data_IF_617502129639
#
_entry.id   IF_617502129639
#
_cell.length_a   1.000
_cell.length_b   1.000
_cell.length_c   1.000
_cell.angle_alpha   90.00
_cell.angle_beta   90.00
_cell.angle_gamma   90.00
#
_symmetry.space_group_name_H-M   'P 1'
#
loop_
_entity.id
_entity.type
_entity.pdbx_description
1 polymer ?
#
# COMPACT_ATOMS: atom_id res chain seq x y z
N UNK A 1 -24.38 -7.26 -1.99
CA UNK A 1 -24.00 -6.21 -0.41
C UNK A 1 -22.55 -6.47 -1.16
N UNK A 2 -22.19 -4.80 -1.34
CA UNK A 2 -20.54 -4.28 -1.37
C UNK A 2 -20.06 -4.34 -0.02
N UNK A 3 -18.61 -5.19 0.15
CA UNK A 3 -18.24 -5.20 1.50
C UNK A 3 -17.12 -4.34 1.68
N UNK A 4 -16.46 -3.55 2.47
CA UNK A 4 -15.13 -3.08 2.68
C UNK A 4 -13.83 -3.82 1.98
N UNK A 5 -13.89 -5.05 2.59
CA UNK A 5 -12.82 -5.94 2.17
C UNK A 5 -12.52 -6.14 0.68
N UNK A 6 -13.95 -5.91 -0.04
CA UNK A 6 -14.21 -5.97 -1.62
C UNK A 6 -13.84 -4.65 -2.35
N UNK A 7 -14.00 -3.45 -1.37
CA UNK A 7 -13.45 -2.39 -1.72
C UNK A 7 -12.04 -2.05 -1.70
N UNK A 8 -11.23 -2.26 -0.95
CA UNK A 8 -10.03 -2.69 -0.93
C UNK A 8 -9.30 -3.79 -1.75
N UNK A 9 -10.14 -4.65 -2.51
CA UNK A 9 -9.21 -6.09 -2.87
C UNK A 9 -8.62 -5.11 -3.88
N UNK A 10 -8.66 -4.46 -4.83
CA UNK A 10 -7.91 -3.77 -5.80
C UNK A 10 -6.44 -3.37 -5.61
N UNK A 11 -6.69 -2.60 -4.46
CA UNK A 11 -5.35 -2.48 -3.56
C UNK A 11 -4.21 -3.25 -3.02
N UNK A 12 -5.40 -4.38 -2.38
CA UNK A 12 -4.26 -5.86 -1.99
C UNK A 12 -3.98 -6.12 -2.75
N UNK A 13 -4.64 -6.40 -3.82
CA UNK A 13 -4.48 -7.20 -5.07
C UNK A 13 -2.65 -6.60 -5.48
N UNK A 14 -3.00 -5.54 -5.98
CA UNK A 14 -2.00 -4.62 -6.42
C UNK A 14 -0.34 -4.70 -5.42
N UNK A 15 -0.69 -4.40 -3.75
CA UNK A 15 0.10 -4.91 -3.41
C UNK A 15 0.31 -5.91 -2.96
N UNK A 16 0.02 -7.20 -2.80
CA UNK A 16 0.36 -8.69 -3.49
C UNK A 16 1.40 -8.73 -4.51
N UNK A 17 1.50 -8.28 -5.28
CA UNK A 17 2.99 -8.29 -7.05
C UNK A 17 3.75 -7.77 -6.31
N UNK A 18 3.50 -6.33 -5.56
CA UNK A 18 4.72 -5.89 -4.71
C UNK A 18 5.09 -5.93 -3.86
N UNK A 19 4.31 -7.69 -3.04
CA UNK A 19 4.79 -7.80 -1.92
C UNK A 19 5.20 -7.45 -0.32
N UNK A 20 3.91 -6.47 -0.80
CA UNK A 20 3.29 -5.24 0.26
C UNK A 20 1.83 -6.53 1.02
N UNK A 21 1.83 -7.40 0.17
CA UNK A 21 0.21 -8.38 0.67
C UNK A 21 0.65 -9.73 0.26
N UNK A 22 0.02 -10.71 1.17
CA UNK A 22 -0.34 -12.07 1.07
C UNK A 22 -0.89 -12.67 -0.14
N UNK A 23 -0.75 -13.23 -0.95
CA UNK A 23 -1.42 -13.94 -2.18
C UNK A 23 -2.17 -15.03 -1.28
N UNK A 24 -3.50 -14.54 -1.39
CA UNK A 24 -4.59 -15.16 -1.43
C UNK A 24 -5.04 -15.71 -2.64
N UNK A 25 -4.46 -16.79 -2.74
CA UNK A 25 -4.94 -17.84 -3.96
C UNK A 25 -4.66 -19.53 -3.47
N UNK A 26 -5.98 -20.05 -3.61
CA UNK A 26 -7.71 -19.50 -3.75
C UNK A 26 -7.73 -18.86 -2.71
N UNK A 27 -9.26 -17.84 -3.22
CA UNK A 27 -9.31 -16.56 -2.61
C UNK A 27 -10.18 -17.30 -0.84
N UNK A 28 -9.69 -16.76 0.72
CA UNK A 28 -10.27 -17.17 1.67
C UNK A 28 -8.90 -18.29 2.77
N UNK A 29 -7.59 -18.80 1.12
CA UNK A 29 -6.64 -19.02 2.08
C UNK A 29 -5.57 -18.64 1.86
N UNK A 30 -5.04 -18.03 3.08
CA UNK A 30 -4.18 -17.08 2.76
C UNK A 30 -2.79 -17.66 3.39
N UNK A 31 -1.81 -17.95 1.86
CA UNK A 31 -0.74 -18.63 1.58
C UNK A 31 0.67 -17.55 2.36
N UNK A 32 0.67 -17.40 3.48
CA UNK A 32 1.50 -16.56 4.02
C UNK A 32 2.67 -17.05 3.72
N UNK A 33 3.00 -18.45 3.80
CA UNK A 33 4.60 -18.66 4.04
C UNK A 33 5.04 -18.87 2.32
N UNK A 34 4.23 -19.11 1.38
CA UNK A 34 4.55 -19.04 0.18
C UNK A 34 4.83 -17.37 -0.52
N UNK A 35 3.48 -16.60 0.19
CA UNK A 35 4.44 -15.20 -0.04
C UNK A 35 5.67 -14.78 0.23
N UNK A 36 5.70 -15.01 1.24
CA UNK A 36 6.86 -14.49 2.12
C UNK A 36 7.97 -15.11 1.44
N UNK A 37 8.17 -16.35 1.14
CA UNK A 37 9.34 -17.19 0.35
C UNK A 37 9.44 -16.61 -1.20
N UNK A 38 8.74 -15.95 -1.78
CA UNK A 38 8.48 -15.42 -3.07
C UNK A 38 8.82 -14.04 -2.83
N UNK A 39 8.23 -13.33 -1.95
CA UNK A 39 8.74 -12.05 -1.51
C UNK A 39 10.15 -12.11 -1.18
N UNK A 40 10.52 -12.39 -0.23
CA UNK A 40 12.12 -12.98 0.37
C UNK A 40 12.86 -13.67 -1.11
N UNK A 41 12.69 -14.56 -2.00
CA UNK A 41 13.47 -15.01 -3.07
C UNK A 41 13.64 -13.57 -4.00
N UNK A 42 12.83 -13.05 -4.29
CA UNK A 42 12.61 -11.84 -5.28
C UNK A 42 13.87 -10.96 -5.14
N UNK A 43 13.40 -10.25 -3.72
CA UNK A 43 14.18 -9.48 -3.29
C UNK A 43 15.52 -9.36 -3.03
N UNK A 44 16.09 -11.03 -2.77
CA UNK A 44 17.62 -11.35 -2.63
C UNK A 44 18.14 -11.50 -3.97
N UNK A 45 17.34 -11.67 -5.13
CA UNK A 45 18.37 -11.84 -6.36
C UNK A 45 18.11 -10.63 -6.84
N UNK A 46 17.02 -9.73 -6.88
CA UNK A 46 17.07 -8.25 -6.85
C UNK A 46 18.37 -7.52 -6.50
N UNK A 47 18.86 -7.78 -4.74
CA UNK A 47 19.60 -7.24 -4.05
C UNK A 47 21.07 -7.64 -5.06
N UNK A 48 20.88 -8.93 -4.98
CA UNK A 48 22.22 -10.23 -5.63
C UNK A 48 23.00 -9.39 -6.81
N UNK A 49 21.79 -9.46 -7.44
CA UNK A 49 21.94 -9.13 -8.66
C UNK A 49 22.33 -8.01 -9.73
N UNK A 50 21.48 -7.30 -9.15
CA UNK A 50 21.16 -5.47 -9.36
C UNK A 50 21.65 -4.87 -8.48
N UNK A 51 21.25 -4.66 -7.38
CA UNK A 51 22.01 -3.52 -6.25
C UNK A 51 23.32 -3.73 -6.18
N UNK A 52 23.61 -4.98 -5.59
CA UNK A 52 25.19 -5.12 -5.11
C UNK A 52 26.20 -4.68 -5.99
N UNK A 53 26.08 -5.24 -7.06
CA UNK A 53 27.15 -4.68 -8.16
C UNK A 53 27.28 -3.22 -8.45
N UNK A 54 26.38 -2.75 -8.57
CA UNK A 54 26.12 -0.84 -8.79
C UNK A 54 26.26 -0.50 -7.49
N UNK A 55 26.11 -1.06 -5.99
CA UNK A 55 26.46 -0.08 -4.64
C UNK A 55 28.08 -0.56 -4.91
N UNK A 56 29.20 -1.63 -5.10
CA UNK A 56 30.19 -1.78 -5.01
C UNK A 56 30.90 -1.18 -5.59
N UNK A 57 30.48 -0.81 -7.50
CA UNK A 57 30.73 0.03 -8.35
C UNK A 57 31.08 1.54 -7.95
N UNK A 58 29.97 1.89 -7.35
CA UNK A 58 29.57 3.17 -6.86
C UNK A 58 30.23 3.36 -5.81
N UNK A 59 30.34 2.59 -4.46
CA UNK A 59 31.19 3.10 -3.20
C UNK A 59 32.97 3.00 -3.75
N UNK A 60 33.11 1.55 -5.00
CA UNK A 60 35.30 1.98 -4.69
C UNK A 60 35.57 3.01 -5.90
N UNK A 61 34.27 3.30 -6.90
CA UNK A 61 34.84 4.48 -7.73
C UNK A 61 34.45 5.87 -6.96
N UNK A 62 33.38 6.39 -6.68
CA UNK A 62 33.24 7.30 -6.08
C UNK A 62 33.37 7.87 -4.46
N UNK A 63 33.08 6.41 -3.76
CA UNK A 63 33.23 6.87 -2.21
C UNK A 63 32.16 7.26 -2.11
N UNK A 64 30.92 7.52 -2.29
CA UNK A 64 29.60 8.36 -1.41
C UNK A 64 28.39 7.42 -1.51
N UNK A 65 27.91 7.56 -1.09
CA UNK A 65 26.24 7.12 -0.02
C UNK A 65 25.63 7.87 -1.32
N UNK A 66 24.23 7.30 -2.19
CA UNK A 66 23.60 8.11 -2.68
C UNK A 66 21.99 7.82 -1.99
N UNK A 67 21.40 9.11 -2.14
CA UNK A 67 19.81 8.80 -1.97
C UNK A 67 19.23 7.32 -2.41
N UNK A 68 19.58 7.12 -2.94
CA UNK A 68 18.75 5.79 -3.77
C UNK A 68 19.28 4.56 -3.23
N UNK A 69 20.14 4.52 -2.53
CA UNK A 69 20.56 3.22 -1.56
C UNK A 69 19.48 3.12 -0.61
N UNK A 70 19.51 4.83 0.21
CA UNK A 70 18.77 4.84 1.80
C UNK A 70 17.34 4.30 1.37
N UNK A 71 17.05 4.55 -0.17
CA UNK A 71 15.48 4.15 -0.36
C UNK A 71 15.29 2.63 -0.96
N UNK A 72 16.30 1.81 -1.20
CA UNK A 72 16.26 -0.03 -1.23
C UNK A 72 16.55 -0.30 0.05
N UNK A 73 17.07 0.11 0.70
CA UNK A 73 17.28 -0.15 2.23
C UNK A 73 15.64 0.16 3.21
N UNK A 74 15.22 1.32 3.24
CA UNK A 74 13.68 1.54 3.14
C UNK A 74 13.29 1.15 2.73
N UNK A 75 12.97 0.41 1.54
CA UNK A 75 12.01 -0.18 0.68
C UNK A 75 11.99 -2.19 1.09
N UNK A 76 13.39 -2.29 1.57
CA UNK A 76 13.50 -3.81 2.15
C UNK A 76 12.48 -3.80 3.80
N UNK A 77 13.04 -2.63 4.53
CA UNK A 77 12.32 -2.86 5.76
C UNK A 77 11.10 -2.46 5.46
N UNK A 78 10.32 -2.30 4.69
CA UNK A 78 8.86 -1.80 4.29
C UNK A 78 8.56 -2.90 4.36
N UNK A 79 9.11 -4.03 3.24
CA UNK A 79 8.42 -5.68 3.13
C UNK A 79 8.16 -6.28 4.24
N UNK A 80 9.36 -6.10 5.03
CA UNK A 80 9.20 -7.01 6.74
C UNK A 80 8.58 -6.53 7.50
N UNK A 81 8.45 -5.14 7.68
CA UNK A 81 7.43 -4.73 8.30
C UNK A 81 5.84 -5.44 7.88
N UNK A 82 5.64 -5.08 6.19
CA UNK A 82 4.42 -5.77 6.04
C UNK A 82 4.18 -6.75 5.77
N UNK A 83 5.10 -8.04 5.92
CA UNK A 83 5.10 -9.37 5.81
C UNK A 83 5.07 -9.76 7.31
N UNK A 84 5.56 -8.98 8.57
CA UNK A 84 5.31 -9.24 9.83
C UNK A 84 4.16 -8.84 10.50
N UNK A 85 3.72 -7.39 9.76
CA UNK A 85 2.48 -7.03 10.46
C UNK A 85 0.89 -7.71 9.73
N UNK A 86 1.08 -8.12 8.47
CA UNK A 86 0.14 -8.30 7.79
C UNK A 86 -0.93 -9.29 8.49
N UNK A 87 -0.91 -10.45 9.40
CA UNK A 87 -1.75 -10.70 10.37
C UNK A 87 -2.69 -9.55 10.75
N UNK A 88 -2.10 -8.94 11.90
CA UNK A 88 -2.33 -7.43 12.84
C UNK A 88 -3.70 -7.10 11.26
N UNK A 89 -2.84 -6.61 9.93
CA UNK A 89 -3.80 -5.68 9.22
C UNK A 89 -4.77 -6.27 8.96
N UNK A 90 -4.90 -7.83 8.22
CA UNK A 90 -6.30 -8.54 8.36
C UNK A 90 -7.58 -8.52 9.51
N UNK A 91 -6.71 -8.68 10.95
CA UNK A 91 -7.22 -8.23 11.80
C UNK A 91 -8.04 -6.93 11.95
N UNK A 92 -7.24 -6.26 11.90
CA UNK A 92 -7.73 -4.85 11.75
C UNK A 92 -9.05 -4.57 10.66
N UNK A 93 -8.78 -4.81 9.73
CA UNK A 93 -9.72 -5.12 8.32
C UNK A 93 -11.29 -5.39 8.78
N UNK A 94 -10.64 -6.98 9.15
CA UNK A 94 -12.15 -7.68 9.93
C UNK A 94 -12.70 -6.98 10.95
N UNK A 95 -12.30 -6.47 12.18
CA UNK A 95 -12.58 -5.89 12.90
C UNK A 95 -14.31 -4.31 12.42
N UNK A 96 -13.19 -3.83 11.31
CA UNK A 96 -13.25 -2.66 10.91
C UNK A 96 -14.73 -3.08 9.73
N UNK A 97 -14.77 -3.87 9.08
CA UNK A 97 -16.24 -4.29 8.57
C UNK A 97 -16.80 -5.14 9.37
N UNK A 98 -17.17 -5.35 10.81
CA UNK A 98 -17.85 -5.86 11.86
C UNK A 98 -18.18 -4.33 12.33
N UNK A 99 -17.67 -3.19 12.53
CA UNK A 99 -18.11 -1.81 13.38
C UNK A 99 -19.13 -1.47 11.67
N UNK A 100 -18.40 -1.27 11.22
CA UNK A 100 -19.24 -1.00 9.89
C UNK A 100 -20.69 -1.59 9.87
N UNK A 101 -20.96 -2.61 9.91
CA UNK A 101 -22.11 -3.43 9.55
C UNK A 101 -22.91 -2.96 10.97
N UNK A 102 -22.33 -3.19 11.91
CA UNK A 102 -23.44 -1.94 12.98
C UNK A 102 -23.64 -0.37 12.76
N UNK A 103 -22.62 0.43 12.03
CA UNK A 103 -23.31 1.65 11.15
C UNK A 103 -24.22 1.32 10.45
N UNK A 104 -24.37 0.47 9.53
CA UNK A 104 -25.07 0.28 8.40
C UNK A 104 -26.23 -0.50 9.00
N UNK A 105 -26.69 -0.82 10.23
CA UNK A 105 -27.75 -1.20 10.54
C UNK A 105 -28.24 -0.19 11.35
N UNK A 106 -27.94 1.06 12.03
CA UNK A 106 -27.65 1.95 12.85
C UNK A 106 -28.25 3.11 11.70
N UNK A 107 -28.58 2.67 10.38
CA UNK A 107 -28.96 3.89 9.51
C UNK A 107 -27.86 4.54 8.73
N UNK A 108 -26.88 4.06 8.75
CA UNK A 108 -25.61 4.92 7.76
C UNK A 108 -25.38 4.59 6.62
N UNK A 109 -25.73 5.62 5.21
CA UNK A 109 -25.33 4.86 4.25
C UNK A 109 -24.18 3.99 3.68
N UNK A 110 -23.89 3.38 2.96
CA UNK A 110 -22.89 2.66 2.78
C UNK A 110 -21.75 2.99 1.25
N UNK A 111 -21.36 3.75 1.63
CA UNK A 111 -20.37 4.51 0.75
C UNK A 111 -19.51 3.69 0.10
N UNK A 112 -19.19 2.38 0.35
CA UNK A 112 -18.01 1.91 -0.04
C UNK A 112 -17.81 1.82 -1.89
N UNK A 113 -19.28 1.57 -2.58
CA UNK A 113 -18.88 2.08 -3.84
C UNK A 113 -17.86 3.58 -4.50
N UNK A 114 -17.78 4.22 -3.74
CA UNK A 114 -17.44 5.95 -3.69
C UNK A 114 -15.56 5.68 -3.28
N UNK A 115 -15.53 5.10 -2.08
CA UNK A 115 -14.57 4.24 -1.90
C UNK A 115 -13.87 3.14 -2.75
N UNK A 116 -14.31 2.62 -3.43
CA UNK A 116 -13.46 1.59 -4.51
C UNK A 116 -13.39 2.37 -5.63
N UNK A 117 -13.89 3.49 -6.45
CA UNK A 117 -13.80 4.19 -7.45
C UNK A 117 -12.90 5.33 -7.00
N UNK A 118 -12.73 5.97 -6.11
CA UNK A 118 -11.48 6.65 -5.51
C UNK A 118 -10.61 5.77 -5.45
N UNK A 119 -10.29 4.57 -4.51
CA UNK A 119 -8.90 3.63 -4.68
C UNK A 119 -8.47 3.00 -6.34
N UNK A 120 -9.75 3.15 -7.46
CA UNK A 120 -9.17 2.80 -8.49
C UNK A 120 -8.69 4.02 -9.71
N UNK A 121 -9.13 5.51 -9.07
CA UNK A 121 -8.80 6.42 -9.89
C UNK A 121 -7.34 7.00 -9.44
N UNK A 122 -6.79 5.98 -7.98
CA UNK A 122 -5.72 6.96 -7.53
C UNK A 122 -4.50 5.51 -8.24
N UNK A 123 -5.36 4.43 -8.55
CA UNK A 123 -4.18 3.41 -8.81
C UNK A 123 -3.78 3.63 -10.31
N UNK A 124 -5.27 4.00 -11.23
CA UNK A 124 -4.58 4.27 -12.59
C UNK A 124 -3.90 5.33 -12.66
N UNK A 125 -3.85 6.74 -11.96
CA UNK A 125 -2.88 7.75 -12.28
C UNK A 125 -1.90 7.29 -11.59
N UNK A 126 -1.78 6.96 -11.00
CA UNK A 126 -0.28 6.25 -10.45
C UNK A 126 0.21 5.02 -11.23
N UNK A 127 -0.51 4.03 -12.46
CA UNK A 127 -0.04 3.30 -12.67
C UNK A 127 0.81 4.65 -14.33
N UNK A 128 0.05 5.68 -14.82
CA UNK A 128 0.19 6.53 -15.61
C UNK A 128 1.34 7.63 -14.95
N UNK A 129 1.41 7.99 -14.24
CA UNK A 129 3.20 8.35 -13.67
C UNK A 129 3.93 8.02 -13.36
N UNK A 130 3.63 6.61 -13.40
CA UNK A 130 4.61 5.40 -13.13
C UNK A 130 5.74 5.47 -14.45
N UNK A 131 4.43 4.97 -15.89
CA UNK A 131 4.93 4.67 -17.27
C UNK A 131 5.29 6.08 -17.74
N UNK A 132 4.83 7.38 -17.38
CA UNK A 132 5.64 8.09 -17.88
C UNK A 132 6.61 8.94 -17.60
N UNK A 133 7.49 8.68 -16.09
CA UNK A 133 8.71 8.46 -16.05
C UNK A 133 10.01 7.88 -16.32
N UNK A 134 8.86 6.12 -15.94
CA UNK A 134 9.99 5.13 -16.97
C UNK A 134 10.37 5.80 -18.63
N UNK A 135 9.26 6.51 -19.54
CA UNK A 135 9.08 6.75 -20.82
C UNK A 135 10.10 7.80 -21.07
N UNK A 136 10.17 8.86 -19.87
CA UNK A 136 11.02 10.03 -19.54
C UNK A 136 12.83 9.78 -19.32
N UNK A 137 12.85 8.55 -18.27
CA UNK A 137 13.90 8.45 -18.13
C UNK A 137 14.88 7.70 -19.16
N UNK A 138 14.08 6.55 -20.33
CA UNK A 138 13.96 5.62 -21.28
C UNK A 138 14.77 6.81 -22.05
N UNK A 139 14.10 8.21 -22.63
CA UNK A 139 14.27 8.54 -23.80
C UNK A 139 15.75 9.65 -23.10
N UNK A 140 15.93 9.86 -22.15
CA UNK A 140 16.97 10.49 -21.68
C UNK A 140 18.53 9.34 -21.70
N UNK A 141 18.48 8.46 -21.11
CA UNK A 141 19.01 7.23 -21.86
C UNK A 141 19.71 7.15 -23.28
N UNK A 142 18.62 6.81 -24.10
CA UNK A 142 18.32 6.84 -25.36
C UNK A 142 19.62 7.96 -25.88
N UNK A 143 19.37 9.42 -25.40
CA UNK A 143 20.03 10.52 -25.95
C UNK A 143 21.69 10.13 -25.29
N UNK A 144 21.96 9.02 -24.51
CA UNK A 144 23.11 9.08 -24.15
C UNK A 144 23.84 8.00 -25.01
N UNK A 145 24.90 8.22 -26.36
CA UNK A 145 25.17 7.22 -27.03
C UNK A 145 25.80 6.08 -26.85
N UNK A 146 25.56 5.25 -25.71
CA UNK A 146 25.59 4.03 -25.27
C UNK A 146 24.60 3.29 -24.28
N UNK A 147 23.63 3.04 -25.42
CA UNK A 147 22.50 2.56 -24.72
C UNK A 147 22.83 0.76 -24.71
N UNK A 148 22.96 0.21 -23.70
CA UNK A 148 23.38 -1.37 -23.67
C UNK A 148 21.99 -1.79 -22.72
N UNK A 149 21.24 -3.15 -22.90
CA UNK A 149 20.46 -3.87 -22.48
C UNK A 149 20.49 -3.48 -20.61
N UNK A 150 21.47 -3.62 -19.88
CA UNK A 150 22.47 -3.46 -19.06
C UNK A 150 21.96 -2.34 -18.13
N UNK A 151 21.21 -1.47 -19.06
CA UNK A 151 21.50 -0.16 -18.62
C UNK A 151 20.07 -0.01 -18.72
N UNK A 152 18.81 -0.51 -19.18
CA UNK A 152 17.56 -0.47 -19.60
C UNK A 152 16.92 -1.11 -18.28
N UNK A 153 17.49 -2.28 -18.42
CA UNK A 153 17.14 -3.27 -16.91
C UNK A 153 17.00 -2.35 -15.57
N UNK A 154 18.76 -1.93 -15.64
CA UNK A 154 18.75 -1.63 -14.18
C UNK A 154 17.70 -0.02 -13.95
N UNK A 155 17.24 0.53 -14.99
CA UNK A 155 16.30 1.50 -14.85
C UNK A 155 15.20 1.27 -14.69
N UNK A 156 14.09 0.14 -15.14
CA UNK A 156 13.23 -0.47 -14.59
C UNK A 156 13.34 -1.15 -12.94
N UNK A 157 14.58 -1.51 -12.55
CA UNK A 157 14.94 -2.31 -11.35
C UNK A 157 14.70 -0.75 -10.47
N UNK A 158 15.92 0.42 -10.69
CA UNK A 158 15.64 1.24 -9.71
C UNK A 158 14.54 2.29 -9.93
N UNK A 159 13.45 1.91 -10.47
CA UNK A 159 11.95 2.49 -10.20
C UNK A 159 11.16 1.66 -9.34
N UNK A 160 11.34 0.27 -9.05
CA UNK A 160 10.68 -0.96 -8.44
C UNK A 160 10.55 -0.07 -6.70
N UNK A 161 12.09 0.03 -5.96
CA UNK A 161 11.45 0.87 -4.53
C UNK A 161 10.97 2.03 -4.55
N UNK A 162 10.28 2.71 -5.20
CA UNK A 162 9.76 4.00 -5.25
C UNK A 162 8.22 3.50 -5.67
N UNK A 163 7.97 2.43 -6.47
CA UNK A 163 6.76 1.73 -6.59
C UNK A 163 6.21 0.99 -5.21
N UNK A 164 7.15 0.53 -4.48
CA UNK A 164 6.92 -0.40 -3.28
C UNK A 164 6.60 0.77 -2.09
N UNK A 165 7.25 1.43 -2.25
CA UNK A 165 7.07 2.98 -1.20
C UNK A 165 5.74 3.55 -1.69
N UNK A 166 5.18 3.66 -2.27
CA UNK A 166 4.01 4.32 -2.66
C UNK A 166 3.03 3.73 -2.45
N UNK A 167 3.04 2.19 -2.96
CA UNK A 167 1.85 1.82 -2.52
C UNK A 167 1.64 1.51 -1.14
N UNK A 168 3.04 1.46 -0.03
CA UNK A 168 3.03 1.29 0.84
C UNK A 168 2.19 2.34 1.47
N UNK A 169 2.67 3.66 1.63
CA UNK A 169 1.88 5.02 1.95
C UNK A 169 0.67 4.93 1.50
N UNK A 170 0.13 4.44 0.11
CA UNK A 170 -1.08 4.52 -0.17
C UNK A 170 -2.25 3.60 0.86
N UNK A 171 -1.76 2.31 0.75
CA UNK A 171 -2.06 1.27 1.81
C UNK A 171 -2.19 2.26 3.16
N UNK A 172 -1.29 2.72 3.87
CA UNK A 172 -1.11 2.79 5.36
C UNK A 172 -2.09 4.45 5.19
N UNK A 173 -2.23 5.54 4.20
CA UNK A 173 -3.01 6.21 3.99
C UNK A 173 -4.40 5.58 4.48
N UNK A 174 -4.66 5.33 3.71
CA UNK A 174 -6.35 4.68 2.88
C UNK A 174 -7.06 4.28 4.72
N UNK A 175 -5.75 3.08 5.21
CA UNK A 175 -6.42 2.35 6.32
C UNK A 175 -6.44 3.52 7.48
N UNK A 176 -5.65 4.55 7.51
CA UNK A 176 -6.00 5.52 9.23
C UNK A 176 -6.99 6.73 8.20
N UNK A 177 -7.25 6.49 7.26
CA UNK A 177 -8.55 7.79 6.58
C UNK A 177 -10.07 6.85 7.42
N UNK A 178 -9.65 5.82 6.70
CA UNK A 178 -11.13 4.80 7.33
C UNK A 178 -11.38 4.65 8.71
N UNK A 179 -10.16 4.28 9.37
CA UNK A 179 -10.10 4.43 10.57
C UNK A 179 -10.64 5.88 11.46
N UNK A 180 -9.95 6.71 10.91
CA UNK A 180 -10.17 8.36 11.43
C UNK A 180 -11.70 8.62 11.43
N UNK A 181 -12.16 8.28 9.85
CA UNK A 181 -13.42 8.82 9.48
C UNK A 181 -14.42 7.84 10.45
N UNK A 182 -14.47 6.65 10.77
CA UNK A 182 -15.05 5.27 11.91
C UNK A 182 -15.32 6.14 13.19
N UNK A 183 -13.84 6.75 13.92
CA UNK A 183 -13.80 7.58 14.66
C UNK A 183 -14.94 8.34 15.32
N UNK A 184 -14.42 9.14 14.15
CA UNK A 184 -14.77 10.96 14.56
C UNK A 184 -16.42 10.56 14.26
N UNK A 185 -17.33 9.61 13.25
CA UNK A 185 -18.54 9.22 12.87
C UNK A 185 -19.13 8.70 14.36
N UNK A 186 -18.32 7.27 14.91
CA UNK A 186 -18.68 7.11 16.38
C UNK A 186 -18.86 8.11 17.90
N UNK A 187 -17.74 8.76 17.66
CA UNK A 187 -17.68 9.97 18.53
C UNK A 187 -19.09 11.29 18.13
N UNK A 188 -19.10 11.35 17.05
CA UNK A 188 -20.45 12.78 17.15
C UNK A 188 -21.61 11.84 17.26
N UNK A 189 -21.68 10.83 16.87
CA UNK A 189 -22.76 10.01 17.53
C UNK A 189 -23.15 9.80 18.40
N UNK A 190 -21.61 9.59 19.16
CA UNK A 190 -22.24 9.22 20.65
C UNK A 190 -22.37 10.58 21.73
N UNK A 191 -21.36 11.54 21.04
CA UNK A 191 -22.06 13.52 21.36
C UNK A 191 -23.60 13.65 21.45
N UNK A 192 -24.66 13.21 19.78
CA UNK A 192 -25.62 13.20 19.78
C UNK A 192 -26.10 12.61 20.63
N UNK A 193 -26.11 11.20 21.45
CA UNK A 193 -27.20 10.52 21.96
C UNK A 193 -26.46 11.27 22.88
N UNK A 194 -25.80 11.16 24.01
CA UNK A 194 -25.47 11.93 24.96
C UNK A 194 -26.37 13.31 25.10
N UNK A 195 -26.32 14.22 24.10
CA UNK A 195 -27.00 15.55 24.32
C UNK A 195 -28.56 15.16 23.89
N UNK A 196 -28.95 14.33 23.42
CA UNK A 196 -30.65 13.72 23.06
C UNK A 196 -30.67 13.22 24.42
N UNK A 197 -29.98 12.86 25.16
CA UNK A 197 -30.15 11.97 26.86
C UNK A 197 -30.50 13.57 27.32
N UNK A 198 -29.74 14.01 27.34
CA UNK A 198 -29.88 15.25 28.47
C UNK A 198 -30.76 16.24 28.38
N UNK A 199 -31.01 16.19 26.93
CA UNK A 199 -32.57 17.04 26.88
C UNK A 199 -33.96 16.43 26.96
N UNK A 200 -33.42 15.06 26.87
CA UNK A 200 -35.18 14.14 27.80
C UNK A 200 -35.25 14.57 29.18
N UNK A 201 -33.77 14.36 29.71
CA UNK A 201 -33.62 14.16 31.58
C UNK A 201 -34.31 15.92 31.75
N UNK A 202 -33.99 16.92 31.11
CA UNK A 202 -34.36 17.92 31.57
C UNK A 202 -35.97 18.19 30.99
N UNK A 203 -36.48 17.47 29.96
CA UNK A 203 -37.94 18.23 29.84
C UNK A 203 -38.69 17.27 31.22
N UNK A 204 -38.30 15.89 31.73
CA UNK A 204 -39.35 15.31 32.59
C UNK A 204 -39.16 15.86 34.16
N UNK A 205 -38.19 16.83 34.31
CA UNK A 205 -38.34 17.24 35.66
C UNK A 205 -38.78 18.92 35.93
#
# INVERSE_FOLDING_TARGET
>A
TMTLERAMAPLMTIGGFCNLAIFEYPLGQPRTYISCLYGLAKWSLLIYFCYYPDYIDRLQKRKTIYFIDMVVLLTVILILISICRFKELKMCLRELAIVDQTLESLGTPNEYQILRDWIIRIIIGWIVYSFSGLIYYIIVVWSSDKVTTYRILNVIYMCYPMIVIILSTLTSATILGLVLYICVHLICKSFLLTLCVQMFTERNT
#
